data_IF_877461827624
#
_entry.id   IF_877461827624
#
_cell.length_a   1.000
_cell.length_b   1.000
_cell.length_c   1.000
_cell.angle_alpha   90.00
_cell.angle_beta   90.00
_cell.angle_gamma   90.00
#
_symmetry.space_group_name_H-M   'P 1'
#
loop_
_entity.id
_entity.type
_entity.pdbx_description
1 polymer ?
#
# COMPACT_ATOMS: atom_id res chain seq x y z
N UNK A 1 -20.81 3.94 -5.60
CA UNK A 1 -19.68 4.10 -5.45
C UNK A 1 -18.76 3.61 -6.47
N UNK A 2 -17.99 4.94 -7.19
CA UNK A 2 -16.85 4.42 -8.17
C UNK A 2 -16.08 3.33 -7.87
N UNK A 3 -16.18 2.36 -8.42
CA UNK A 3 -15.03 1.17 -8.88
C UNK A 3 -14.18 1.66 -8.76
N UNK A 4 -12.80 2.21 -8.25
CA UNK A 4 -11.49 2.85 -8.80
C UNK A 4 -10.99 1.58 -9.24
N UNK A 5 -10.94 2.01 -10.62
CA UNK A 5 -9.99 0.82 -11.22
C UNK A 5 -8.57 1.40 -10.69
N UNK A 6 -7.78 0.48 -10.16
CA UNK A 6 -6.37 0.69 -9.87
C UNK A 6 -5.49 0.10 -10.97
N UNK A 7 -4.59 0.56 -11.48
CA UNK A 7 -3.57 -0.27 -12.41
C UNK A 7 -2.64 -1.06 -11.26
N UNK A 8 -2.43 -2.34 -12.64
CA UNK A 8 -1.53 -3.25 -12.29
C UNK A 8 -0.94 -2.99 -11.66
N UNK A 9 -0.39 -3.50 -10.35
CA UNK A 9 0.84 -3.00 -9.54
C UNK A 9 1.08 -1.26 -8.94
N UNK A 10 0.01 -0.90 -9.17
CA UNK A 10 -0.16 0.39 -8.33
C UNK A 10 -0.19 0.68 -6.41
N UNK A 11 -1.13 -0.59 -6.43
CA UNK A 11 -1.58 -1.07 -4.58
C UNK A 11 -0.44 -1.21 -4.05
N UNK A 12 0.44 -2.16 -4.87
CA UNK A 12 1.85 -2.99 -4.16
C UNK A 12 2.87 -1.76 -3.99
N UNK A 13 3.05 -0.72 -5.24
CA UNK A 13 3.73 -0.31 -5.50
C UNK A 13 3.71 1.18 -3.87
N UNK A 14 2.64 1.95 -3.57
CA UNK A 14 2.04 2.48 -2.65
C UNK A 14 2.02 1.54 -1.48
N UNK A 15 1.86 0.34 -1.36
CA UNK A 15 1.73 -0.11 0.10
C UNK A 15 3.24 -0.40 0.08
N UNK A 16 4.46 -0.35 -0.81
CA UNK A 16 5.68 -0.29 -0.57
C UNK A 16 6.30 1.10 -0.20
N UNK A 17 5.70 2.20 -0.68
CA UNK A 17 6.09 3.81 -0.38
C UNK A 17 5.85 3.77 1.09
N UNK A 18 4.72 3.54 1.65
CA UNK A 18 4.18 3.63 3.41
C UNK A 18 4.83 2.28 3.79
N UNK A 19 5.51 1.66 3.51
CA UNK A 19 6.27 0.52 3.94
C UNK A 19 7.59 1.07 4.61
N UNK A 20 8.40 1.74 3.96
CA UNK A 20 9.38 2.01 3.25
C UNK A 20 9.75 3.64 4.39
N UNK A 21 8.57 4.20 4.41
CA UNK A 21 8.31 5.07 5.26
C UNK A 21 8.79 7.03 4.10
N UNK A 22 8.89 6.32 3.02
CA UNK A 22 9.22 6.80 1.88
C UNK A 22 8.02 8.07 1.53
N UNK A 23 7.21 7.77 2.12
CA UNK A 23 6.27 8.91 1.33
C UNK A 23 6.65 10.28 1.50
N UNK A 24 7.19 11.31 0.42
CA UNK A 24 7.66 12.12 0.27
C UNK A 24 6.74 13.77 0.67
N UNK A 25 6.71 14.32 1.69
CA UNK A 25 5.97 15.31 1.92
C UNK A 25 5.53 16.27 0.39
N UNK A 26 6.01 16.20 -0.90
CA UNK A 26 6.20 16.75 -2.30
C UNK A 26 5.40 15.90 -3.05
N UNK A 27 5.31 14.58 -2.34
CA UNK A 27 4.16 13.28 -3.40
C UNK A 27 3.71 12.34 -2.49
N UNK A 28 2.72 13.03 -1.14
CA UNK A 28 2.22 12.14 -0.82
C UNK A 28 1.34 10.97 -1.66
N UNK A 29 1.25 9.35 -0.39
CA UNK A 29 0.52 8.75 -1.19
C UNK A 29 -1.12 9.08 -1.62
N UNK A 30 -1.52 9.19 -2.56
CA UNK A 30 -3.33 9.60 -3.13
C UNK A 30 -4.03 8.71 -2.14
N UNK A 31 -5.22 9.35 -2.00
CA UNK A 31 -6.10 8.94 -0.64
C UNK A 31 -6.63 7.60 -0.94
N UNK A 32 -6.82 7.70 -2.31
CA UNK A 32 -7.57 6.50 -2.65
C UNK A 32 -7.26 5.41 -2.54
N UNK A 33 -5.70 5.31 -2.80
CA UNK A 33 -4.78 4.19 -2.47
C UNK A 33 -4.86 4.09 -0.86
N UNK A 34 -5.00 5.11 0.18
CA UNK A 34 -5.01 4.81 1.46
C UNK A 34 -6.32 4.15 1.43
N UNK A 35 -7.48 4.41 1.33
CA UNK A 35 -8.53 4.02 1.54
C UNK A 35 -8.99 2.74 1.29
N UNK A 36 -8.48 2.36 -0.65
CA UNK A 36 -8.14 0.82 -0.57
C UNK A 36 -7.23 0.11 0.38
N UNK A 37 -5.96 0.47 0.48
CA UNK A 37 -5.19 -0.53 1.48
C UNK A 37 -5.64 -0.61 3.03
N UNK A 38 -6.42 0.51 3.34
CA UNK A 38 -7.35 0.07 4.36
C UNK A 38 -7.94 -0.46 4.76
N UNK A 39 -9.05 -0.71 3.42
CA UNK A 39 -10.33 -1.74 3.02
C UNK A 39 -9.51 -3.04 2.88
N UNK A 40 -8.53 -3.45 2.85
CA UNK A 40 -7.60 -4.35 2.63
C UNK A 40 -7.34 -4.67 3.80
N UNK A 41 -7.04 -4.01 4.16
CA UNK A 41 -6.43 -3.98 6.06
C UNK A 41 -4.74 -4.32 5.74
N UNK A 42 -4.28 -3.85 4.90
CA UNK A 42 -2.74 -4.05 4.44
C UNK A 42 -2.23 -2.82 5.34
N UNK A 43 -3.13 -1.73 5.65
CA UNK A 43 -2.67 -0.46 5.91
C UNK A 43 -3.39 -0.36 7.81
N UNK A 44 -2.73 0.87 8.38
CA UNK A 44 -4.00 0.45 9.33
C UNK A 44 -3.50 2.54 9.63
N UNK A 45 -4.41 3.49 10.52
CA UNK A 45 -3.99 4.57 10.82
C UNK A 45 -3.66 4.65 11.94
N UNK A 46 -2.09 5.04 12.55
CA UNK A 46 -1.60 5.01 13.80
C UNK A 46 -2.36 6.63 14.53
N UNK A 47 -2.23 6.30 15.99
CA UNK A 47 -2.25 7.59 16.67
C UNK A 47 -1.94 8.99 16.50
N UNK A 48 -0.94 9.03 15.50
CA UNK A 48 -0.87 10.59 14.97
C UNK A 48 -1.25 10.74 13.86
N UNK A 49 -2.55 9.55 13.26
CA UNK A 49 -2.83 10.13 11.82
C UNK A 49 -2.02 9.76 10.50
N UNK A 50 -1.52 8.81 10.78
CA UNK A 50 -0.33 8.60 9.65
C UNK A 50 -0.59 7.12 9.04
N UNK A 51 -0.29 6.65 8.32
CA UNK A 51 -0.57 5.28 7.60
C UNK A 51 0.20 4.32 8.27
N UNK A 52 -0.13 3.04 8.66
CA UNK A 52 1.30 2.06 8.97
C UNK A 52 0.98 0.99 8.42
N UNK A 53 2.25 0.50 8.02
CA UNK A 53 1.60 -0.99 7.21
C UNK A 53 1.45 -2.22 8.42
N UNK A 54 0.41 -2.98 8.41
CA UNK A 54 0.17 -4.05 8.94
C UNK A 54 0.89 -5.23 8.72
N UNK A 55 0.70 -6.26 9.75
CA UNK A 55 1.53 -7.66 9.51
C UNK A 55 1.30 -8.01 7.83
N UNK A 56 0.01 -7.75 7.69
CA UNK A 56 -0.77 -8.84 6.47
C UNK A 56 -0.26 -7.45 5.23
N UNK A 57 -0.29 -6.74 5.42
CA UNK A 57 0.64 -5.54 4.41
C UNK A 57 1.98 -6.07 3.97
N UNK A 58 2.76 -6.34 4.59
CA UNK A 58 3.87 -6.88 4.66
C UNK A 58 4.31 -7.81 3.95
N UNK A 59 3.69 -9.06 4.56
CA UNK A 59 3.36 -10.27 3.53
C UNK A 59 2.30 -10.12 2.52
N UNK A 60 1.97 -9.36 2.02
CA UNK A 60 1.32 -9.09 0.51
C UNK A 60 2.30 -8.34 -0.31
N UNK A 61 3.66 -7.23 0.33
CA UNK A 61 4.53 -6.72 0.30
C UNK A 61 5.61 -8.53 -0.77
N UNK A 62 5.77 -9.15 0.61
CA UNK A 62 6.59 -10.28 -0.09
C UNK A 62 6.09 -11.52 -0.70
N UNK A 63 4.97 -11.49 -0.69
CA UNK A 63 4.46 -12.31 -2.05
C UNK A 63 4.21 -11.96 -3.24
N UNK A 64 4.36 -10.50 -3.62
CA UNK A 64 4.59 -9.81 -4.86
C UNK A 64 6.29 -9.99 -5.36
N UNK A 65 6.87 -9.97 -4.15
CA UNK A 65 8.21 -10.40 -4.82
C UNK A 65 8.35 -11.09 -4.67
N UNK A 66 8.21 -12.38 -4.40
CA UNK A 66 7.69 -13.74 -4.29
C UNK A 66 7.57 -14.48 -5.51
N UNK A 67 6.30 -13.74 -6.51
CA UNK A 67 6.37 -13.79 -7.62
C UNK A 67 6.72 -13.72 -9.09
N UNK A 68 8.18 -13.41 -8.92
CA UNK A 68 8.84 -13.57 -9.52
C UNK A 68 9.92 -15.16 -9.47
N UNK A 69 8.60 -16.31 -10.02
CA UNK A 69 9.39 -17.39 -10.35
C UNK A 69 10.08 -16.81 -11.99
N UNK A 70 11.34 -16.99 -12.21
CA UNK A 70 12.18 -16.96 -13.58
C UNK A 70 11.76 -18.28 -13.61
N UNK A 71 11.20 -18.07 -15.33
CA UNK A 71 10.71 -19.27 -16.23
C UNK A 71 11.94 -19.22 -17.05
#
# INVERSE_FOLDING_TARGET
MAMHQFNKGELAYWLGVIAEGKADPAEPVPQRFIDALLLLRCIEIDSSGKPEVTDKGRLALHMESAGSYDA
#
